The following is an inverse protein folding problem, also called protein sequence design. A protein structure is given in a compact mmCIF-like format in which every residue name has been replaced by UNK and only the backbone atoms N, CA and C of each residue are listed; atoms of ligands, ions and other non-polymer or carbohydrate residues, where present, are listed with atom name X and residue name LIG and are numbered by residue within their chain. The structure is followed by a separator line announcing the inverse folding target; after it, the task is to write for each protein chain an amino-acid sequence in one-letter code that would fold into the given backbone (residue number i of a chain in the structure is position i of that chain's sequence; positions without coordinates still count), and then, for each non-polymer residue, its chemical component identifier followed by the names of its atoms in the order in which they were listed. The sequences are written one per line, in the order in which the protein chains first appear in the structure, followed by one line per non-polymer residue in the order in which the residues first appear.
data_IF_946260763050
#
_entry.id   IF_946260763050
#
_cell.length_a   1.000
_cell.length_b   1.000
_cell.length_c   1.000
_cell.angle_alpha   90.00
_cell.angle_beta   90.00
_cell.angle_gamma   90.00
#
_symmetry.space_group_name_H-M   'P 1'
#
loop_
_entity.id
_entity.type
_entity.pdbx_description
1 polymer ?
#
# COMPACT_ATOMS: atom_id res chain seq x y z
N UNK A 1 3.07 28.86 -7.19
CA UNK A 1 4.51 29.36 -7.42
C UNK A 1 5.00 28.40 -8.86
N UNK A 2 5.29 29.02 -10.03
CA UNK A 2 6.30 28.03 -11.10
C UNK A 2 7.48 28.09 -10.99
N UNK A 3 8.67 27.57 -11.03
CA UNK A 3 9.74 27.84 -11.28
C UNK A 3 10.87 26.84 -12.12
N UNK A 4 11.64 26.80 -12.74
CA UNK A 4 12.95 26.42 -13.91
C UNK A 4 13.62 25.88 -12.87
N UNK A 5 14.60 24.76 -12.28
CA UNK A 5 15.54 24.08 -12.19
C UNK A 5 16.09 23.58 -13.10
N UNK A 6 17.33 23.72 -13.40
CA UNK A 6 18.49 23.69 -14.41
C UNK A 6 18.94 21.96 -14.36
N UNK A 7 19.74 21.00 -14.88
CA UNK A 7 20.05 19.86 -14.63
C UNK A 7 20.77 20.19 -13.33
N UNK A 8 20.93 19.03 -12.45
CA UNK A 8 21.59 19.16 -10.77
C UNK A 8 21.64 20.42 -10.56
N UNK A 9 20.60 20.96 -10.72
CA UNK A 9 20.59 22.63 -9.87
C UNK A 9 19.50 22.10 -8.45
N UNK A 10 19.65 22.81 -7.59
CA UNK A 10 19.07 22.80 -6.11
C UNK A 10 18.27 24.37 -6.15
N UNK A 11 16.81 24.53 -5.32
CA UNK A 11 16.43 25.32 -4.95
C UNK A 11 15.56 25.18 -3.68
N UNK A 12 15.60 26.40 -2.91
CA UNK A 12 15.37 25.94 -1.24
C UNK A 12 14.17 27.20 -1.09
N UNK A 13 12.97 27.11 -0.92
CA UNK A 13 12.42 27.78 -0.68
C UNK A 13 11.86 28.11 0.70
N UNK A 14 11.97 29.25 1.70
CA UNK A 14 11.40 29.19 2.88
C UNK A 14 9.72 30.25 3.03
N UNK A 15 8.79 29.17 3.07
CA UNK A 15 7.18 29.46 3.35
C UNK A 15 7.40 29.61 4.55
N UNK A 16 6.79 31.55 4.56
CA UNK A 16 5.63 31.63 5.65
C UNK A 16 4.29 30.95 5.24
N UNK A 17 3.62 30.02 6.29
CA UNK A 17 2.73 29.95 6.22
C UNK A 17 1.60 31.17 6.92
N UNK A 18 0.43 31.52 6.27
CA UNK A 18 -0.29 32.27 6.68
C UNK A 18 -1.45 31.45 7.58
N UNK A 19 -1.99 31.88 8.86
CA UNK A 19 -2.88 31.19 9.21
C UNK A 19 -4.53 30.80 8.79
N UNK A 20 -4.68 29.33 8.29
CA UNK A 20 -6.01 29.35 7.30
C UNK A 20 -7.07 30.33 8.03
N UNK A 21 -7.70 30.92 6.39
CA UNK A 21 -8.90 31.55 6.71
C UNK A 21 -9.65 30.80 7.40
N UNK A 22 -10.19 29.50 7.23
CA UNK A 22 -10.93 28.73 7.83
C UNK A 22 -10.35 27.58 8.46
N UNK A 23 -9.99 27.45 9.93
CA UNK A 23 -10.26 25.82 10.48
C UNK A 23 -10.43 24.46 10.17
N UNK A 24 -9.60 23.84 9.64
CA UNK A 24 -10.20 22.54 8.76
C UNK A 24 -10.92 21.79 10.34
N UNK A 25 -12.12 21.48 9.79
CA UNK A 25 -12.44 20.62 10.39
C UNK A 25 -12.37 19.10 10.16
N UNK A 26 -12.05 18.46 10.87
CA UNK A 26 -12.12 17.09 10.35
C UNK A 26 -13.28 16.20 10.20
N UNK A 27 -13.06 15.28 8.88
CA UNK A 27 -14.59 15.12 8.25
C UNK A 27 -14.66 14.01 9.63
N UNK A 28 -16.28 13.82 10.01
CA UNK A 28 -16.49 13.12 10.59
C UNK A 28 -16.28 11.64 10.11
N UNK A 29 -15.78 11.14 11.22
CA UNK A 29 -15.69 8.72 11.13
C UNK A 29 -16.31 8.35 11.89
N UNK A 30 -16.83 7.26 11.64
CA UNK A 30 -16.88 6.24 12.77
C UNK A 30 -16.25 4.96 12.23
N UNK A 31 -16.12 4.27 13.32
CA UNK A 31 -15.53 2.60 12.92
C UNK A 31 -16.41 1.97 12.92
N UNK A 32 -16.43 0.88 12.07
CA UNK A 32 -17.60 -0.09 11.84
C UNK A 32 -17.00 -1.35 12.30
N UNK A 33 -17.81 -1.55 13.81
CA UNK A 33 -17.69 -3.17 14.41
C UNK A 33 -17.46 -4.20 13.43
N UNK A 34 -16.45 -4.62 13.94
CA UNK A 34 -15.75 -6.37 12.99
C UNK A 34 -16.26 -8.02 13.68
N UNK A 35 -17.26 -8.37 12.56
CA UNK A 35 -17.18 -9.82 13.97
C UNK A 35 -15.64 -10.76 13.04
N UNK A 36 -14.79 -9.94 14.04
CA UNK A 36 -13.40 -11.26 14.24
C UNK A 36 -13.51 -12.67 14.11
N UNK A 37 -12.83 -12.82 13.19
CA UNK A 37 -13.17 -14.71 12.88
C UNK A 37 -11.36 -15.24 12.87
N UNK A 38 -10.26 -14.57 12.45
CA UNK A 38 -9.49 -15.11 12.12
C UNK A 38 -8.36 -14.42 13.00
N UNK A 39 -7.59 -15.30 13.32
CA UNK A 39 -6.06 -14.16 14.50
C UNK A 39 -5.23 -14.09 12.84
N UNK A 40 -4.68 -13.19 12.79
CA UNK A 40 -3.95 -12.48 11.38
C UNK A 40 -2.15 -12.60 12.03
N UNK A 41 -2.32 -12.14 13.51
CA UNK A 41 -0.65 -11.80 13.76
C UNK A 41 -0.60 -13.13 15.03
N UNK A 42 0.73 -13.13 15.02
CA UNK A 42 1.72 -13.46 16.04
C UNK A 42 2.80 -13.02 16.62
N UNK A 43 3.17 -13.18 18.09
CA UNK A 43 4.27 -12.60 18.87
C UNK A 43 5.69 -13.50 18.99
N UNK A 44 6.84 -12.92 19.19
CA UNK A 44 7.39 -13.55 19.41
C UNK A 44 7.23 -13.93 21.27
N UNK A 45 7.75 -15.20 21.87
CA UNK A 45 8.22 -16.23 20.54
C UNK A 45 7.28 -17.09 20.39
N UNK A 46 5.75 -16.85 20.18
CA UNK A 46 4.69 -17.36 19.99
C UNK A 46 4.18 -17.97 18.57
N UNK A 47 4.93 -17.91 17.54
CA UNK A 47 4.64 -17.70 16.37
C UNK A 47 3.98 -18.94 16.18
N UNK A 48 3.66 -19.59 16.64
CA UNK A 48 2.90 -21.14 16.37
C UNK A 48 1.49 -20.56 16.16
N UNK A 49 1.02 -19.40 16.52
CA UNK A 49 -0.53 -19.55 17.30
C UNK A 49 -1.10 -18.63 16.24
N UNK A 50 -0.70 -18.19 14.91
CA UNK A 50 -1.44 -17.42 14.25
C UNK A 50 -1.14 -18.81 12.75
N UNK A 51 -1.73 -18.78 11.77
CA UNK A 51 -1.44 -19.24 10.42
C UNK A 51 -2.56 -18.31 9.27
N UNK A 52 -2.47 -17.04 9.35
CA UNK A 52 -2.91 -16.25 8.59
C UNK A 52 -3.27 -16.82 6.97
N UNK A 53 -2.27 -16.70 6.60
CA UNK A 53 -2.09 -17.49 5.03
C UNK A 53 -2.69 -18.89 4.71
N UNK A 54 -2.34 -19.31 5.91
CA UNK A 54 -2.80 -21.32 5.31
C UNK A 54 -1.95 -21.84 5.38
N UNK A 55 -0.85 -20.88 5.07
CA UNK A 55 0.69 -22.08 4.85
C UNK A 55 2.28 -21.96 5.53
N UNK A 56 1.27 -21.12 7.30
CA UNK A 56 1.89 -21.31 8.14
C UNK A 56 2.71 -20.00 8.17
N UNK A 57 2.21 -18.38 7.63
CA UNK A 57 2.94 -17.51 7.88
C UNK A 57 1.90 -16.59 8.60
N UNK A 58 1.81 -15.32 9.58
CA UNK A 58 1.42 -14.63 9.83
C UNK A 58 2.11 -13.35 9.99
N UNK A 59 1.27 -12.21 10.08
CA UNK A 59 1.75 -10.68 10.75
C UNK A 59 2.66 -10.80 11.93
N UNK A 60 3.77 -9.99 12.34
CA UNK A 60 4.35 -9.70 13.78
C UNK A 60 3.06 -8.73 14.31
N UNK A 61 3.01 -9.51 15.47
CA UNK A 61 1.69 -8.80 16.43
C UNK A 61 2.99 -7.50 16.57
N UNK A 62 4.27 -7.64 17.30
CA UNK A 62 4.93 -6.30 17.74
C UNK A 62 4.99 -5.33 17.13
N UNK A 63 5.07 -5.15 15.46
CA UNK A 63 4.35 -4.17 14.64
C UNK A 63 3.23 -3.64 14.49
N UNK A 64 2.29 -4.43 14.80
CA UNK A 64 0.92 -3.88 14.65
C UNK A 64 0.88 -2.85 15.45
N UNK A 65 -0.03 -1.47 15.15
CA UNK A 65 -0.28 -0.66 15.76
C UNK A 65 -1.78 -0.61 16.37
N UNK A 66 -2.25 -0.40 17.35
CA UNK A 66 -3.49 -0.28 17.39
C UNK A 66 -4.48 0.02 16.74
N UNK A 67 -3.86 1.77 16.13
CA UNK A 67 -4.41 2.58 15.15
C UNK A 67 -3.56 3.24 14.41
N UNK A 68 -4.20 2.73 12.75
CA UNK A 68 -3.72 3.21 11.68
C UNK A 68 -4.40 4.22 11.21
N UNK A 69 -3.66 5.35 11.15
CA UNK A 69 -4.12 6.99 9.93
C UNK A 69 -3.66 6.92 8.86
N UNK A 70 -4.33 6.93 8.04
CA UNK A 70 -3.89 6.75 6.81
C UNK A 70 -4.81 7.46 5.62
N UNK A 71 -4.52 8.77 4.82
CA UNK A 71 -5.40 9.46 3.96
C UNK A 71 -6.55 10.67 4.69
N UNK A 72 -6.10 10.79 5.90
CA UNK A 72 -7.06 11.16 6.51
C UNK A 72 -7.90 10.75 7.12
N UNK A 73 -7.80 9.11 7.45
CA UNK A 73 -9.53 8.95 8.27
C UNK A 73 -8.11 7.53 8.97
N UNK A 74 -9.10 7.27 10.55
CA UNK A 74 -8.77 6.72 11.01
C UNK A 74 -9.18 4.94 10.99
N UNK A 75 -8.10 4.34 11.28
CA UNK A 75 -8.62 2.60 11.54
C UNK A 75 -8.32 2.00 12.86
N UNK A 76 -9.59 1.71 13.68
CA UNK A 76 -8.91 0.93 14.88
C UNK A 76 -9.00 -0.82 14.59
N UNK A 77 -7.24 -1.12 14.86
CA UNK A 77 -6.93 -2.70 14.69
C UNK A 77 -7.28 -3.53 15.71
N UNK A 78 -8.38 -4.28 15.89
CA UNK A 78 -8.38 -5.33 16.81
C UNK A 78 -6.99 -5.73 17.48
N UNK A 79 -7.19 -6.17 18.49
CA UNK A 79 -5.83 -7.05 19.31
C UNK A 79 -5.44 -8.18 19.06
N UNK A 80 -4.04 -7.38 18.62
CA UNK A 80 -3.11 -9.23 17.50
C UNK A 80 -3.50 -10.40 18.34
N UNK A 81 -2.68 -10.32 19.85
CA UNK A 81 -3.40 -11.68 20.75
C UNK A 81 -4.70 -12.44 20.67
N UNK A 82 -6.05 -11.86 20.02
CA UNK A 82 -6.89 -12.25 19.70
C UNK A 82 -7.37 -12.52 18.05
N UNK A 83 -8.66 -13.14 17.52
CA UNK A 83 -8.83 -12.23 16.63
C UNK A 83 -8.99 -11.16 16.47
N UNK A 84 -8.29 -10.44 15.28
CA UNK A 84 -8.43 -9.12 15.36
C UNK A 84 -8.52 -9.13 13.64
N UNK A 85 -8.94 -10.15 12.43
CA UNK A 85 -9.29 -10.08 10.87
C UNK A 85 -10.75 -10.73 10.50
N UNK A 86 -11.56 -10.26 10.17
CA UNK A 86 -12.77 -11.06 9.42
C UNK A 86 -11.99 -12.01 7.60
N UNK A 87 -11.86 -12.63 7.91
CA UNK A 87 -12.15 -13.82 6.62
C UNK A 87 -13.17 -13.86 6.23
N UNK A 88 -13.48 -13.11 5.25
CA UNK A 88 -14.53 -13.12 4.13
C UNK A 88 -15.79 -14.39 3.91
N UNK A 89 -16.44 -14.22 3.96
CA UNK A 89 -17.59 -15.23 3.82
C UNK A 89 -19.08 -15.14 3.75
N UNK A 90 -19.53 -13.72 2.79
CA UNK A 90 -20.42 -13.32 2.95
C UNK A 90 -21.15 -12.86 4.31
N UNK A 91 -20.17 -12.40 5.19
CA UNK A 91 -20.73 -11.86 6.52
C UNK A 91 -21.62 -10.71 6.34
N UNK A 92 -22.41 -9.97 6.94
CA UNK A 92 -23.28 -9.18 6.77
C UNK A 92 -22.83 -8.35 8.09
N UNK A 93 -22.44 -6.89 7.91
CA UNK A 93 -22.13 -6.29 9.15
C UNK A 93 -22.83 -4.51 8.96
N UNK A 94 -23.27 -4.38 9.89
CA UNK A 94 -24.34 -3.29 10.18
C UNK A 94 -23.20 -2.05 10.01
N UNK A 95 -23.50 -1.01 9.94
CA UNK A 95 -22.70 -0.01 9.47
C UNK A 95 -23.36 1.66 10.46
N UNK A 96 -22.24 1.99 11.39
CA UNK A 96 -22.72 3.07 11.94
C UNK A 96 -23.93 4.29 11.03
N UNK A 97 -24.77 4.83 12.31
CA UNK A 97 -25.34 5.16 11.62
C UNK A 97 -24.90 6.87 11.14
N UNK A 98 -24.68 7.70 10.16
CA UNK A 98 -24.36 8.94 10.65
C UNK A 98 -24.64 9.51 8.31
N UNK A 99 -24.12 10.68 8.29
CA UNK A 99 -24.26 11.38 6.94
C UNK A 99 -22.64 10.72 6.17
N UNK A 100 -22.64 9.62 6.41
CA UNK A 100 -21.20 9.25 5.69
C UNK A 100 -21.15 8.84 4.18
N UNK A 101 -20.47 9.59 3.28
CA UNK A 101 -20.53 9.44 2.07
C UNK A 101 -19.24 8.14 1.67
N UNK A 102 -18.59 7.60 2.33
CA UNK A 102 -17.32 6.74 2.02
C UNK A 102 -17.22 5.54 2.71
N UNK A 103 -17.56 4.57 2.53
CA UNK A 103 -16.73 3.64 3.29
C UNK A 103 -15.31 2.78 3.15
N UNK A 104 -14.31 3.03 3.85
CA UNK A 104 -12.63 2.78 4.02
C UNK A 104 -12.63 1.61 4.17
N UNK A 105 -11.87 0.17 3.76
CA UNK A 105 -11.63 -0.92 4.40
C UNK A 105 -10.20 -1.01 4.16
N UNK A 106 -9.47 -1.81 5.64
CA UNK A 106 -8.32 -2.11 5.48
C UNK A 106 -8.23 -3.46 5.50
N UNK A 107 -7.91 -3.99 4.20
CA UNK A 107 -7.76 -5.44 4.06
C UNK A 107 -7.06 -6.48 3.04
N UNK A 108 -6.26 -7.17 2.81
CA UNK A 108 -5.15 -7.79 2.45
C UNK A 108 -5.58 -9.19 1.81
N UNK A 109 -5.42 -9.75 0.61
CA UNK A 109 -5.50 -11.11 0.05
C UNK A 109 -4.44 -11.80 0.15
N UNK A 110 -4.50 -13.35 1.09
CA UNK A 110 -3.54 -14.13 1.40
C UNK A 110 -3.21 -14.96 0.35
N UNK A 111 -3.41 -14.51 -0.81
CA UNK A 111 -2.96 -15.33 -1.69
C UNK A 111 -2.45 -14.70 -3.02
N UNK A 112 -3.04 -13.57 -4.00
CA UNK A 112 -2.79 -12.92 -4.69
C UNK A 112 -3.76 -11.64 -4.92
N UNK A 113 -3.19 -10.77 -5.84
CA UNK A 113 -4.07 -9.67 -5.58
C UNK A 113 -5.27 -10.34 -6.52
N UNK A 114 -6.58 -10.13 -5.71
CA UNK A 114 -7.91 -10.15 -6.09
C UNK A 114 -8.89 -9.25 -6.11
N UNK A 115 -9.47 -9.62 -7.34
CA UNK A 115 -10.92 -8.78 -7.73
C UNK A 115 -12.05 -9.40 -6.77
N UNK A 116 -12.73 -8.28 -5.94
CA UNK A 116 -13.42 -8.70 -4.77
C UNK A 116 -14.81 -7.40 -4.91
N UNK A 117 -16.25 -8.46 -4.55
CA UNK A 117 -17.21 -8.01 -4.89
C UNK A 117 -17.54 -7.50 -3.38
N UNK A 118 -17.70 -6.44 -3.02
CA UNK A 118 -18.76 -5.64 -1.55
C UNK A 118 -20.18 -5.20 -2.08
N UNK A 119 -20.81 -5.40 -0.99
CA UNK A 119 -21.93 -5.06 -1.53
C UNK A 119 -22.79 -4.02 -0.52
N UNK A 120 -23.23 -3.12 -0.88
CA UNK A 120 -23.42 -1.36 0.48
C UNK A 120 -24.83 -1.79 0.02
N UNK A 121 -25.96 -1.89 0.84
CA UNK A 121 -27.52 -1.97 1.02
C UNK A 121 -27.71 -2.28 -0.63
N UNK A 122 -27.34 -3.65 -1.11
CA UNK A 122 -27.50 -3.92 -2.03
C UNK A 122 -27.19 -3.51 -3.68
N UNK A 123 -25.78 -2.78 -3.17
CA UNK A 123 -25.49 -2.08 -4.12
C UNK A 123 -23.94 -2.53 -3.93
N UNK A 124 -23.72 -3.44 -5.50
CA UNK A 124 -22.62 -3.95 -5.60
C UNK A 124 -21.40 -3.10 -5.82
N UNK A 125 -19.93 -3.30 -5.30
CA UNK A 125 -18.52 -2.14 -5.22
C UNK A 125 -17.44 -3.37 -5.89
N UNK A 126 -16.77 -3.43 -7.01
CA UNK A 126 -15.77 -3.83 -7.34
C UNK A 126 -14.47 -3.41 -6.95
N UNK A 127 -13.90 -3.79 -6.32
CA UNK A 127 -12.37 -3.49 -5.80
C UNK A 127 -11.13 -4.44 -5.63
N UNK A 128 -9.85 -3.78 -6.15
CA UNK A 128 -9.10 -5.17 -6.18
C UNK A 128 -8.26 -4.82 -4.36
N UNK A 129 -8.33 -6.08 -4.02
CA UNK A 129 -7.33 -6.73 -2.61
C UNK A 129 -6.36 -7.01 -3.46
N UNK A 130 -5.50 -6.31 -3.14
CA UNK A 130 -3.93 -6.94 -2.80
C UNK A 130 -3.24 -7.70 -2.19
N UNK A 131 -2.40 -8.96 -2.20
CA UNK A 131 -1.83 -9.43 -1.62
C UNK A 131 -1.34 -8.68 -0.80
N UNK A 132 -0.92 -9.92 0.40
CA UNK A 132 -0.40 -9.24 2.03
C UNK A 132 0.86 -9.35 1.93
N UNK A 133 1.54 -9.81 0.90
CA UNK A 133 3.16 -10.17 0.69
C UNK A 133 3.58 -9.67 -0.75
N UNK A 134 4.86 -9.95 -0.69
CA UNK A 134 5.19 -9.91 -2.12
C UNK A 134 6.51 -8.36 -2.22
N UNK A 135 5.84 -7.96 -3.42
CA UNK A 135 6.54 -6.66 -3.90
C UNK A 135 5.05 -5.68 -4.48
N UNK A 136 5.21 -4.63 -4.21
CA UNK A 136 4.62 -3.80 -4.12
C UNK A 136 4.83 -2.97 -5.55
N UNK A 137 5.94 -3.14 -5.92
CA UNK A 137 6.62 -2.58 -7.21
C UNK A 137 7.33 -3.94 -7.76
N UNK A 138 8.05 -3.84 -9.32
CA UNK A 138 8.73 -4.76 -9.97
C UNK A 138 9.63 -4.43 -10.75
N UNK A 139 10.91 -4.63 -11.06
CA UNK A 139 11.80 -4.16 -11.81
C UNK A 139 12.54 -5.48 -12.61
N UNK A 140 12.36 -5.86 -13.72
CA UNK A 140 13.63 -6.76 -14.48
C UNK A 140 13.58 -8.15 -13.85
N UNK A 141 12.32 -8.69 -13.39
CA UNK A 141 12.11 -9.64 -12.92
C UNK A 141 11.64 -10.97 -14.54
N UNK A 142 12.13 -12.15 -14.57
CA UNK A 142 11.57 -13.35 -15.59
C UNK A 142 10.04 -13.23 -15.39
N UNK A 143 9.69 -12.64 -16.51
CA UNK A 143 7.91 -12.55 -16.59
C UNK A 143 7.47 -11.38 -16.87
N UNK A 144 8.55 -10.32 -16.82
CA UNK A 144 8.52 -8.66 -15.97
C UNK A 144 9.18 -7.69 -16.67
N UNK A 145 9.03 -7.50 -18.03
CA UNK A 145 10.45 -6.59 -18.84
C UNK A 145 10.25 -5.67 -18.51
N UNK A 146 9.15 -5.11 -18.01
CA UNK A 146 8.82 -3.55 -17.78
C UNK A 146 8.76 -2.92 -16.27
N UNK A 147 8.90 -2.44 -15.42
CA UNK A 147 8.95 -1.88 -14.49
C UNK A 147 7.22 -1.42 -14.41
N UNK A 148 6.56 -2.48 -13.39
CA UNK A 148 5.47 -1.91 -12.46
C UNK A 148 5.30 -1.11 -11.12
N UNK A 149 4.00 -0.20 -10.99
CA UNK A 149 4.08 -0.38 -9.26
C UNK A 149 2.72 -0.64 -9.30
N UNK A 150 2.73 -1.76 -8.43
CA UNK A 150 1.41 -1.85 -7.52
C UNK A 150 0.00 -0.74 -7.56
N UNK A 151 -0.85 -0.35 -8.14
CA UNK A 151 -2.19 0.59 -8.27
C UNK A 151 -2.93 0.12 -6.70
N UNK A 152 -2.08 0.35 -5.61
CA UNK A 152 -2.58 0.23 -4.76
C UNK A 152 -2.36 1.26 -3.28
N UNK A 153 -3.22 1.62 -2.31
CA UNK A 153 -2.69 2.32 -0.96
C UNK A 153 -2.53 1.47 -0.01
N UNK A 154 -1.30 1.49 0.35
CA UNK A 154 -0.84 0.81 1.36
C UNK A 154 -0.72 1.78 2.54
N UNK A 155 -1.08 1.39 3.71
CA UNK A 155 -1.91 1.88 5.07
C UNK A 155 -0.91 1.21 5.75
N UNK A 156 -0.39 0.13 5.67
CA UNK A 156 0.65 -0.62 6.84
C UNK A 156 1.74 -1.65 6.45
N UNK A 157 2.65 -1.19 6.11
CA UNK A 157 3.87 -1.93 6.10
C UNK A 157 4.28 -2.76 7.33
N UNK A 158 4.65 -4.20 7.36
CA UNK A 158 5.60 -4.66 8.57
C UNK A 158 6.93 -5.02 7.83
N UNK A 159 8.13 -5.04 8.40
CA UNK A 159 9.15 -5.60 8.03
C UNK A 159 9.61 -7.00 7.74
N UNK A 160 8.64 -7.75 8.19
CA UNK A 160 9.23 -9.47 8.30
C UNK A 160 7.66 -9.73 8.83
N UNK A 161 7.28 -11.15 8.17
CA UNK A 161 6.14 -11.91 8.67
C UNK A 161 6.83 -13.20 9.39
N UNK A 162 5.56 -13.57 10.51
CA UNK A 162 6.10 -14.72 11.13
C UNK A 162 5.99 -16.12 10.61
N UNK A 163 7.14 -17.39 10.65
CA UNK A 163 6.79 -18.69 10.07
C UNK A 163 6.55 -19.61 11.08
N UNK A 164 5.37 -20.15 11.37
CA UNK A 164 5.12 -21.18 12.27
C UNK A 164 5.61 -22.13 11.97
N UNK A 165 6.33 -22.70 11.07
CA UNK A 165 6.49 -23.98 11.18
C UNK A 165 8.13 -23.87 11.38
N UNK A 166 8.70 -22.93 10.86
CA UNK A 166 10.02 -23.11 11.45
C UNK A 166 9.99 -22.27 12.50
N UNK A 167 8.95 -21.65 13.22
CA UNK A 167 9.18 -20.78 14.49
C UNK A 167 10.25 -19.95 14.53
N UNK A 168 10.38 -19.55 13.31
CA UNK A 168 11.26 -17.67 13.11
C UNK A 168 11.08 -16.83 12.59
N UNK A 169 11.21 -15.45 12.62
CA UNK A 169 11.06 -14.39 11.50
C UNK A 169 11.46 -14.71 9.88
N UNK A 170 10.79 -14.33 9.32
CA UNK A 170 11.36 -14.40 8.00
C UNK A 170 11.67 -12.64 7.88
N UNK A 171 13.04 -12.51 7.61
CA UNK A 171 13.12 -11.08 7.53
C UNK A 171 12.83 -10.98 6.34
N UNK A 172 12.71 -9.27 5.78
CA UNK A 172 12.77 -8.87 4.57
C UNK A 172 11.24 -9.42 3.68
N UNK A 173 10.50 -10.38 3.98
CA UNK A 173 9.18 -10.62 3.39
C UNK A 173 8.22 -9.67 4.44
N UNK A 174 7.97 -8.38 3.78
CA UNK A 174 7.48 -7.45 3.62
C UNK A 174 5.75 -8.37 3.82
N UNK A 175 5.06 -7.61 4.82
CA UNK A 175 3.42 -7.59 5.42
C UNK A 175 3.11 -6.46 4.60
N UNK A 176 1.51 -6.45 4.18
CA UNK A 176 0.99 -5.20 3.84
C UNK A 176 -0.70 -5.25 4.39
N UNK A 177 -1.30 -3.97 4.73
CA UNK A 177 -2.70 -3.61 4.53
C UNK A 177 -2.83 -2.68 3.60
N UNK A 178 -3.64 -2.69 2.71
CA UNK A 178 -4.09 -2.18 1.99
C UNK A 178 -5.41 -0.78 2.12
N UNK A 179 -5.52 0.39 1.90
CA UNK A 179 -6.63 0.74 1.84
C UNK A 179 -8.02 0.80 0.77
N UNK A 180 -8.45 0.42 1.08
CA UNK A 180 -9.62 0.32 -0.13
C UNK A 180 -11.14 1.68 0.20
N UNK A 181 -11.32 1.84 -1.17
CA UNK A 181 -12.42 3.03 -1.02
C UNK A 181 -13.69 2.53 -1.45
N UNK A 182 -14.51 2.98 -0.96
CA UNK A 182 -15.86 2.49 -1.62
C UNK A 182 -16.91 4.00 -1.50
N UNK A 183 -17.44 4.34 -3.10
CA UNK A 183 -18.21 5.36 -2.36
C UNK A 183 -19.89 4.60 -2.44
N UNK A 184 -20.43 5.27 -1.04
CA UNK A 184 -21.69 4.39 -0.29
C UNK A 184 -22.24 5.42 -0.57
N UNK A 185 -23.89 5.20 -0.85
CA UNK A 185 -24.77 6.15 -0.40
C UNK A 185 -24.95 6.88 1.13
N UNK A 186 -25.30 8.14 1.33
CA UNK A 186 -25.58 8.76 2.38
C UNK A 186 -26.44 7.91 3.49
N UNK A 187 -25.86 7.53 4.59
CA UNK A 187 -26.75 6.95 5.36
C UNK A 187 -27.08 5.49 5.18
N UNK A 188 -26.42 4.93 4.36
CA UNK A 188 -26.24 3.69 4.22
C UNK A 188 -25.77 2.69 5.74
N UNK A 189 -26.55 1.77 5.73
CA UNK A 189 -27.06 0.80 6.64
C UNK A 189 -26.11 -0.54 6.89
N UNK A 190 -25.72 -1.31 5.77
CA UNK A 190 -25.61 -2.58 5.73
C UNK A 190 -24.48 -3.16 4.76
N UNK A 191 -23.05 -3.32 5.33
CA UNK A 191 -21.95 -4.06 4.21
C UNK A 191 -22.27 -5.50 4.60
N UNK A 192 -22.32 -6.17 3.06
CA UNK A 192 -22.24 -7.22 2.97
C UNK A 192 -20.64 -8.05 1.77
N UNK A 193 -19.59 -8.52 3.41
CA UNK A 193 -18.27 -8.97 2.56
C UNK A 193 -18.64 -9.95 1.60
N UNK A 194 -17.69 -9.88 0.06
CA UNK A 194 -17.33 -11.06 -0.36
C UNK A 194 -17.25 -12.51 -0.26
N UNK A 195 -18.02 -13.16 -0.85
CA UNK A 195 -17.69 -14.77 -0.18
C UNK A 195 -16.58 -15.51 -0.94
N UNK A 196 -15.17 -14.58 -0.29
CA UNK A 196 -13.82 -15.25 -0.26
C UNK A 196 -13.11 -15.34 0.58
N UNK A 197 -12.78 -16.53 1.14
CA UNK A 197 -11.70 -16.67 2.42
C UNK A 197 -10.68 -16.20 2.65
N UNK A 198 -10.17 -16.09 1.26
CA UNK A 198 -8.80 -15.56 0.55
C UNK A 198 -8.60 -13.90 1.46
N UNK A 199 -9.74 -13.29 1.17
CA UNK A 199 -10.03 -11.91 1.88
C UNK A 199 -10.08 -11.79 3.21
N UNK A 200 -9.44 -10.78 3.69
CA UNK A 200 -9.25 -10.55 5.09
C UNK A 200 -9.49 -9.33 5.32
N UNK A 201 -10.60 -8.93 6.25
CA UNK A 201 -10.70 -7.10 6.39
C UNK A 201 -10.06 -7.35 8.22
N UNK A 202 -9.40 -6.05 7.89
CA UNK A 202 -8.66 -6.08 9.28
C UNK A 202 -9.62 -4.82 10.38
N UNK A 203 -9.87 -3.67 9.57
CA UNK A 203 -10.82 -2.92 10.12
C UNK A 203 -11.47 -1.97 9.08
N UNK A 204 -12.54 -1.48 9.07
CA UNK A 204 -13.53 -0.77 8.97
C UNK A 204 -13.74 0.73 9.26
N UNK A 205 -14.16 1.65 8.34
CA UNK A 205 -14.46 3.16 8.97
C UNK A 205 -15.35 3.78 7.67
N UNK A 206 -16.35 4.32 8.01
CA UNK A 206 -17.11 5.20 7.59
C UNK A 206 -16.96 6.57 7.83
N UNK A 207 -16.98 7.28 7.06
CA UNK A 207 -16.40 8.65 6.96
C UNK A 207 -17.09 9.75 5.59
N UNK A 208 -17.36 10.65 6.22
CA UNK A 208 -17.78 11.71 5.40
C UNK A 208 -16.50 12.16 4.25
N UNK A 209 -16.97 12.26 3.10
CA UNK A 209 -15.91 12.61 2.42
C UNK A 209 -14.41 13.54 2.69
N UNK A 210 -13.51 13.04 3.11
CA UNK A 210 -12.45 13.72 3.47
C UNK A 210 -12.30 15.10 2.40
N UNK A 211 -12.42 14.79 1.11
CA UNK A 211 -12.17 15.96 0.48
C UNK A 211 -12.27 17.40 0.45
N UNK A 212 -11.88 17.89 1.93
CA UNK A 212 -11.66 19.28 2.28
C UNK A 212 -10.91 19.92 1.21
N UNK A 213 -10.56 18.92 0.43
CA UNK A 213 -9.70 19.98 -1.16
C UNK A 213 -8.13 19.41 -0.60
N UNK A 214 -7.77 18.60 0.20
CA UNK A 214 -6.22 18.44 0.50
C UNK A 214 -5.95 16.57 -0.06
N UNK A 215 -5.73 17.03 -1.34
CA UNK A 215 -5.03 15.60 -1.29
C UNK A 215 -3.48 16.04 -1.66
N UNK A 216 -2.98 14.40 -1.40
CA UNK A 216 -1.52 14.58 -2.01
C UNK A 216 -1.41 15.25 -3.24
N UNK A 217 -0.26 16.26 -3.49
CA UNK A 217 -0.20 16.44 -4.53
C UNK A 217 0.56 16.04 -5.57
N UNK A 218 1.23 14.39 -5.66
CA UNK A 218 1.39 13.43 -6.51
C UNK A 218 1.10 12.25 -5.32
N UNK A 219 0.34 11.08 -6.33
CA UNK A 219 1.20 9.76 -5.35
C UNK A 219 2.40 9.62 -5.81
N UNK A 220 2.80 9.39 -4.08
CA UNK A 220 4.50 8.97 -4.37
C UNK A 220 4.60 8.08 -4.92
N UNK A 221 3.68 6.91 -5.19
CA UNK A 221 3.72 5.33 -5.05
C UNK A 221 3.43 5.15 -6.66
N UNK A 222 3.33 6.16 -7.36
CA UNK A 222 2.55 6.56 -8.78
C UNK A 222 4.08 7.43 -9.30
N UNK A 223 5.29 6.44 -9.54
CA UNK A 223 6.12 6.38 -10.52
C UNK A 223 5.27 6.25 -11.84
N UNK A 224 4.97 7.31 -12.79
CA UNK A 224 5.38 7.25 -14.23
C UNK A 224 6.51 6.85 -14.94
N UNK A 225 6.70 5.49 -14.83
CA UNK A 225 8.08 5.06 -15.38
C UNK A 225 7.92 5.54 -16.84
N UNK A 226 8.81 6.20 -17.68
CA UNK A 226 9.06 5.72 -18.96
C UNK A 226 8.55 4.41 -19.55
N UNK A 227 7.35 4.63 -20.46
CA UNK A 227 6.99 3.66 -21.22
C UNK A 227 7.81 3.69 -22.17
N UNK A 228 8.18 2.44 -22.33
CA UNK A 228 9.31 2.12 -23.37
C UNK A 228 8.78 2.41 -24.69
N UNK A 229 9.31 3.20 -25.54
CA UNK A 229 8.87 3.82 -27.02
C UNK A 229 8.19 4.92 -27.11
N UNK A 230 7.84 5.49 -26.08
CA UNK A 230 7.42 6.56 -25.67
C UNK A 230 7.88 7.91 -26.16
N UNK A 231 9.28 7.66 -26.15
CA UNK A 231 10.20 9.50 -26.05
C UNK A 231 11.18 9.41 -27.45
N UNK A 232 10.07 9.87 -28.49
CA UNK A 232 10.38 10.78 -29.18
C UNK A 232 10.79 12.17 -28.74
N UNK A 233 10.34 12.39 -27.75
CA UNK A 233 10.86 13.80 -26.68
C UNK A 233 12.48 13.31 -26.08
N UNK A 234 12.91 12.47 -25.93
CA UNK A 234 14.34 12.07 -25.08
C UNK A 234 15.34 12.05 -26.22
N UNK A 235 15.09 12.03 -27.43
CA UNK A 235 16.01 11.98 -28.46
C UNK A 235 16.86 12.97 -28.38
N UNK A 236 17.02 13.78 -27.99
CA UNK A 236 17.53 15.00 -27.77
C UNK A 236 18.49 14.96 -25.90
N UNK A 237 18.41 13.62 -25.70
CA UNK A 237 18.67 13.82 -24.30
C UNK A 237 20.02 13.08 -24.41
N UNK A 238 21.63 13.18 -24.98
CA UNK A 238 22.42 12.45 -25.02
C UNK A 238 23.37 12.24 -23.78
N UNK A 239 23.63 10.95 -23.50
CA UNK A 239 23.93 10.11 -22.52
C UNK A 239 25.63 11.28 -22.46
N UNK A 240 25.81 11.85 -21.73
CA UNK A 240 26.81 12.80 -22.08
C UNK A 240 28.61 12.33 -21.36
N UNK A 241 28.13 10.72 -20.79
CA UNK A 241 29.34 9.85 -20.17
C UNK A 241 29.01 8.86 -21.38
N UNK A 242 28.63 8.60 -22.39
CA UNK A 242 28.51 7.36 -23.36
C UNK A 242 30.21 7.70 -24.23
N UNK A 243 30.50 6.19 -23.76
CA UNK A 243 32.00 6.13 -24.38
C UNK A 243 33.02 6.87 -23.59
N UNK A 244 32.88 7.68 -22.87
CA UNK A 244 33.92 8.04 -22.30
C UNK A 244 34.91 6.87 -21.31
N UNK A 245 36.27 6.82 -21.56
CA UNK A 245 36.38 6.56 -20.87
C UNK A 245 36.72 6.34 -19.11
N UNK A 246 36.58 5.33 -18.36
CA UNK A 246 36.37 5.71 -17.16
C UNK A 246 37.98 5.91 -16.39
N UNK A 247 38.33 6.58 -15.85
CA UNK A 247 39.16 7.59 -15.11
C UNK A 247 39.71 7.09 -13.84
N UNK A 248 38.67 6.63 -13.04
CA UNK A 248 38.64 6.18 -11.60
C UNK A 248 37.97 5.75 -10.77
N UNK A 249 37.82 4.73 -10.30
CA UNK A 249 36.49 3.83 -9.66
C UNK A 249 37.12 3.40 -8.51
N UNK A 250 36.48 3.49 -7.17
CA UNK A 250 37.11 2.90 -5.70
C UNK A 250 36.00 1.46 -5.68
N UNK A 251 36.68 1.00 -4.61
CA UNK A 251 36.10 -0.74 -4.39
C UNK A 251 36.51 -1.67 -5.59
N UNK A 252 35.62 -3.22 -5.08
CA UNK A 252 35.81 -4.20 -5.40
C UNK A 252 34.65 -4.62 -6.90
N UNK A 253 35.10 -4.85 -7.84
CA UNK A 253 33.52 -4.58 -8.94
C UNK A 253 33.74 -6.30 -9.28
N UNK A 254 32.40 -6.78 -9.30
CA UNK A 254 31.73 -7.98 -9.57
C UNK A 254 31.97 -7.52 -11.19
N UNK A 255 31.35 -8.94 -11.70
CA UNK A 255 31.66 -8.75 -13.18
C UNK A 255 29.97 -8.18 -13.84
N UNK A 256 29.50 -8.72 -12.92
CA UNK A 256 28.23 -7.88 -13.30
C UNK A 256 28.07 -6.38 -13.06
N UNK A 257 28.87 -5.92 -12.37
CA UNK A 257 29.04 -4.55 -11.84
C UNK A 257 30.53 -3.28 -12.29
N UNK A 258 30.82 -3.81 -13.68
CA UNK A 258 31.97 -3.14 -14.55
C UNK A 258 31.45 -1.68 -14.68
N UNK A 259 32.77 -0.86 -14.71
CA UNK A 259 32.51 0.54 -14.34
C UNK A 259 32.37 0.85 -16.04
N UNK A 260 32.51 0.14 -17.09
CA UNK A 260 32.43 0.81 -18.21
C UNK A 260 30.67 0.74 -18.66
N UNK A 261 30.41 -0.42 -18.09
CA UNK A 261 28.53 -0.65 -17.96
C UNK A 261 27.92 1.03 -17.69
N UNK A 262 28.68 2.09 -16.93
CA UNK A 262 28.13 3.37 -16.29
C UNK A 262 27.96 4.29 -17.91
N UNK A 263 28.98 4.03 -18.59
CA UNK A 263 29.09 4.87 -19.79
C UNK A 263 28.42 4.20 -21.00
N UNK A 264 27.70 2.75 -21.07
CA UNK A 264 27.20 2.27 -22.19
C UNK A 264 26.01 3.12 -22.04
N UNK A 265 24.99 2.74 -23.40
CA UNK A 265 23.56 3.37 -23.46
C UNK A 265 22.67 2.06 -23.08
N UNK A 266 23.07 0.80 -22.67
CA UNK A 266 22.49 -0.16 -21.96
C UNK A 266 21.75 0.00 -20.77
N UNK A 267 20.24 0.00 -21.03
CA UNK A 267 19.75 -0.04 -19.53
C UNK A 267 19.07 -0.98 -18.67
N UNK A 268 19.49 -2.64 -19.59
CA UNK A 268 19.66 -3.45 -18.64
C UNK A 268 20.48 -3.92 -17.84
N UNK A 269 21.64 -3.03 -17.54
CA UNK A 269 22.83 -3.02 -16.47
C UNK A 269 22.95 -2.91 -15.55
#
# INVERSE_FOLDING_TARGET
LRFEVGPFGMKTFRVKLARPVRALTPAAEAAVELPYNVKTASYNPFRSDSNFDGKGNSYAAELMPSRIVYGGVGFEIGDPAAQNGVKCRRDTIDLPRGRYGKLYLLAASTMYDTQAVFTVDGKEHTALVPYYGGFIGQWGHTGHTEPYLKDAQVAFVGTHKHDMIRNEDRPYEFTYMFRIGLDIPEGARQLVLPDDPRIVVFAATVAEDPAGGIGAACDLLRVQLPVKGADASQAGRRNLLYGKPVVERSGEVNASERAEYATDEDVST
#
